data_IF_394117177742
#
_entry.id   IF_394117177742
#
_cell.length_a   1.000
_cell.length_b   1.000
_cell.length_c   1.000
_cell.angle_alpha   90.00
_cell.angle_beta   90.00
_cell.angle_gamma   90.00
#
_symmetry.space_group_name_H-M   'P 1'
#
loop_
_entity.id
_entity.type
_entity.pdbx_description
1 polymer ?
#
# COMPACT_ATOMS: atom_id res chain seq x y z
N UNK A 1 80.02 19.18 26.41
CA UNK A 1 79.29 19.06 27.50
C UNK A 1 77.93 18.62 27.30
N UNK A 2 77.66 17.26 27.51
CA UNK A 2 77.34 16.45 28.60
C UNK A 2 76.06 16.29 28.71
N UNK A 3 75.23 14.88 28.52
CA UNK A 3 74.42 14.78 29.32
C UNK A 3 73.19 15.52 30.25
N UNK A 4 72.13 15.31 30.11
CA UNK A 4 70.98 14.32 30.94
C UNK A 4 69.69 13.86 30.55
N UNK A 5 69.68 12.44 29.73
CA UNK A 5 68.29 11.66 30.60
C UNK A 5 67.42 11.57 31.54
N UNK A 6 66.47 12.08 31.61
CA UNK A 6 65.37 11.51 32.73
C UNK A 6 64.41 10.65 31.70
N UNK A 7 63.93 9.81 32.62
CA UNK A 7 63.28 8.60 32.06
C UNK A 7 61.56 8.90 32.66
N UNK A 8 61.06 7.72 32.17
CA UNK A 8 59.54 6.96 32.10
C UNK A 8 58.75 8.13 32.27
N UNK A 9 57.51 7.74 31.02
CA UNK A 9 56.59 6.14 31.34
C UNK A 9 56.43 5.76 30.24
N UNK A 10 55.99 4.36 29.96
CA UNK A 10 55.36 3.54 28.85
C UNK A 10 54.34 3.95 28.78
N UNK A 11 53.51 4.59 27.72
CA UNK A 11 52.06 4.94 27.52
C UNK A 11 51.80 3.06 26.97
N UNK A 12 50.76 2.67 27.93
CA UNK A 12 49.91 1.79 27.49
C UNK A 12 49.44 1.34 26.71
N UNK A 13 49.81 1.35 25.41
CA UNK A 13 48.93 1.18 24.17
C UNK A 13 48.15 -0.02 24.60
N UNK A 14 46.70 0.19 24.75
CA UNK A 14 45.63 -0.38 24.60
C UNK A 14 45.32 -0.82 23.26
N UNK A 15 45.51 -1.39 22.78
CA UNK A 15 44.55 -1.99 21.33
C UNK A 15 43.87 -2.69 21.44
N UNK A 16 42.53 -1.66 21.20
CA UNK A 16 41.42 -2.17 21.74
C UNK A 16 41.22 -3.22 20.03
N UNK A 17 41.11 -4.49 19.93
CA UNK A 17 40.63 -5.27 18.88
C UNK A 17 39.12 -5.40 18.88
N UNK A 18 38.82 -4.39 18.16
CA UNK A 18 37.36 -4.35 17.74
C UNK A 18 37.33 -5.54 16.65
N UNK A 19 36.74 -6.72 17.12
CA UNK A 19 36.38 -7.86 16.68
C UNK A 19 34.83 -7.70 16.09
N UNK A 20 35.05 -7.18 14.78
CA UNK A 20 33.28 -6.98 14.35
C UNK A 20 33.17 -8.78 14.07
N UNK A 21 32.48 -9.46 14.52
CA UNK A 21 31.52 -10.20 14.22
C UNK A 21 30.92 -10.11 13.26
N UNK A 22 31.61 -10.38 11.56
CA UNK A 22 30.24 -10.49 10.86
C UNK A 22 29.04 -11.56 10.80
N UNK A 23 27.99 -11.62 11.54
CA UNK A 23 27.41 -12.22 11.58
C UNK A 23 26.36 -11.87 10.46
N UNK A 24 26.76 -12.87 9.53
CA UNK A 24 25.99 -13.18 8.25
C UNK A 24 24.89 -14.14 9.13
N UNK A 25 24.43 -13.93 9.63
CA UNK A 25 22.90 -14.83 10.15
C UNK A 25 22.12 -15.19 8.85
N UNK A 26 22.52 -16.64 8.01
CA UNK A 26 21.71 -16.73 7.05
C UNK A 26 20.47 -16.00 6.62
N UNK A 27 20.23 -15.32 5.41
CA UNK A 27 19.70 -15.00 5.02
C UNK A 27 18.98 -16.42 4.30
N UNK A 28 18.07 -17.26 5.48
CA UNK A 28 17.06 -18.33 4.26
C UNK A 28 16.20 -17.58 3.64
N UNK A 29 16.54 -18.28 2.32
CA UNK A 29 15.46 -17.75 1.24
C UNK A 29 13.87 -18.49 1.69
N UNK A 30 13.57 -16.75 1.72
CA UNK A 30 11.42 -17.72 2.26
C UNK A 30 11.40 -18.54 0.94
N UNK A 31 10.57 -20.09 2.13
CA UNK A 31 10.45 -21.18 1.14
C UNK A 31 8.91 -20.48 0.84
N UNK A 32 8.61 -20.41 -0.16
CA UNK A 32 7.58 -20.57 -0.58
C UNK A 32 6.62 -21.66 0.04
N UNK A 33 5.35 -21.22 0.82
CA UNK A 33 4.76 -22.22 1.45
C UNK A 33 3.93 -23.26 0.35
N UNK A 34 4.76 -24.50 0.93
CA UNK A 34 4.05 -25.57 -0.34
C UNK A 34 2.56 -26.15 -0.81
N UNK A 35 1.97 -25.05 0.12
CA UNK A 35 0.47 -24.84 -0.06
C UNK A 35 0.13 -24.27 -1.47
N UNK A 36 0.70 -23.05 -1.55
CA UNK A 36 0.25 -22.04 -2.37
C UNK A 36 0.41 -22.34 -4.23
N UNK A 37 -0.37 -22.30 -4.80
CA UNK A 37 -0.60 -22.56 -6.18
C UNK A 37 0.77 -22.10 -7.12
N UNK A 38 1.15 -22.56 -7.97
CA UNK A 38 2.26 -21.32 -8.95
C UNK A 38 1.34 -20.53 -9.32
N UNK A 39 -0.19 -20.77 -9.73
CA UNK A 39 -1.18 -19.50 -10.62
C UNK A 39 -2.20 -20.19 -9.92
N UNK A 40 -3.02 -18.99 -9.76
CA UNK A 40 -4.54 -18.65 -9.09
C UNK A 40 -5.00 -17.34 -9.89
N UNK A 41 -6.44 -17.37 -10.05
CA UNK A 41 -6.81 -16.44 -10.55
C UNK A 41 -8.78 -16.18 -9.48
N UNK A 42 -8.81 -15.19 -9.22
CA UNK A 42 -10.02 -14.63 -8.52
C UNK A 42 -11.40 -14.32 -9.39
N UNK A 43 -12.09 -15.06 -9.80
CA UNK A 43 -13.13 -14.90 -10.57
C UNK A 43 -14.28 -14.04 -10.07
N UNK A 44 -15.12 -12.83 -11.10
CA UNK A 44 -15.83 -12.42 -10.33
C UNK A 44 -15.94 -10.71 -9.56
N UNK A 45 -14.23 -10.51 -9.68
CA UNK A 45 -14.46 -9.03 -9.56
C UNK A 45 -14.56 -8.37 -10.84
N UNK A 46 -15.07 -7.47 -10.65
CA UNK A 46 -15.37 -6.27 -11.89
C UNK A 46 -14.94 -5.22 -11.55
N UNK A 47 -14.00 -4.58 -12.81
CA UNK A 47 -13.22 -2.97 -12.90
C UNK A 47 -14.00 -1.99 -13.81
N UNK A 48 -14.16 -1.33 -12.89
CA UNK A 48 -14.45 -0.04 -13.76
C UNK A 48 -13.64 1.33 -13.84
N UNK A 49 -13.77 2.31 -14.45
CA UNK A 49 -13.02 3.30 -14.59
C UNK A 49 -13.48 4.17 -13.53
N UNK A 50 -12.14 5.30 -12.82
CA UNK A 50 -12.82 6.03 -11.94
C UNK A 50 -13.22 7.39 -12.96
N UNK A 51 -14.23 8.33 -11.82
CA UNK A 51 -14.96 8.84 -12.53
C UNK A 51 -14.40 10.26 -12.10
N UNK A 52 -13.50 10.56 -11.80
CA UNK A 52 -12.76 11.69 -11.51
C UNK A 52 -10.81 11.89 -11.75
N UNK A 53 -10.24 12.73 -11.90
CA UNK A 53 -8.79 12.64 -12.40
C UNK A 53 -7.76 11.59 -11.30
N UNK A 54 -8.09 11.67 -10.15
CA UNK A 54 -7.57 11.19 -9.05
C UNK A 54 -8.36 11.00 -7.85
N UNK A 55 -9.13 9.78 -8.41
CA UNK A 55 -10.25 8.90 -7.61
C UNK A 55 -9.80 7.36 -7.87
N UNK A 56 -8.85 7.16 -8.27
CA UNK A 56 -8.27 6.01 -8.56
C UNK A 56 -8.66 5.14 -6.98
N UNK A 57 -8.07 5.21 -5.98
CA UNK A 57 -8.14 5.00 -4.82
C UNK A 57 -9.37 4.25 -4.44
N UNK A 58 -10.60 5.36 -4.24
CA UNK A 58 -11.96 5.44 -4.25
C UNK A 58 -12.51 4.24 -4.92
N UNK A 59 -12.16 4.68 -6.41
CA UNK A 59 -12.62 3.35 -7.16
C UNK A 59 -12.21 1.81 -7.22
N UNK A 60 -10.81 1.77 -6.98
CA UNK A 60 -10.60 0.61 -7.03
C UNK A 60 -11.01 -0.28 -5.09
N UNK A 61 -11.41 0.83 -4.17
CA UNK A 61 -11.71 0.28 -2.92
C UNK A 61 -13.58 -0.02 -3.08
N UNK A 62 -14.42 0.63 -3.96
CA UNK A 62 -16.02 0.43 -4.29
C UNK A 62 -15.91 -0.92 -5.30
N UNK A 63 -14.90 -0.59 -6.16
CA UNK A 63 -15.01 -2.30 -6.83
C UNK A 63 -14.63 -3.98 -6.05
N UNK A 64 -13.81 -3.16 -5.45
CA UNK A 64 -13.23 -4.27 -4.34
C UNK A 64 -14.49 -4.76 -3.42
N UNK A 65 -15.21 -3.67 -2.91
CA UNK A 65 -16.56 -3.62 -2.08
C UNK A 65 -17.03 -4.54 -2.72
N UNK A 66 -17.88 -4.29 -3.73
CA UNK A 66 -19.11 -4.81 -4.82
C UNK A 66 -18.79 -6.26 -4.75
N UNK A 67 -16.94 -6.43 -4.89
CA UNK A 67 -16.93 -8.24 -5.00
C UNK A 67 -16.86 -8.77 -3.44
N UNK A 68 -17.09 -8.40 -2.67
CA UNK A 68 -17.90 -8.78 -1.03
C UNK A 68 -19.08 -8.18 -0.94
N UNK A 69 -19.76 -7.87 -1.77
CA UNK A 69 -21.74 -7.69 -1.68
C UNK A 69 -22.05 -6.56 -1.03
N UNK A 70 -20.96 -5.69 -0.95
CA UNK A 70 -21.01 -4.30 -0.55
C UNK A 70 -21.20 -3.11 -1.66
N UNK A 71 -22.06 -3.02 -2.23
CA UNK A 71 -22.32 -1.24 -3.32
C UNK A 71 -21.87 -0.19 -2.50
N UNK A 72 -21.63 0.47 -3.31
CA UNK A 72 -20.97 2.14 -2.92
C UNK A 72 -20.92 2.51 -4.35
N UNK A 73 -21.52 3.94 -4.24
CA UNK A 73 -21.32 5.02 -4.85
C UNK A 73 -19.41 5.07 -4.69
N UNK A 74 -19.32 5.43 -6.11
CA UNK A 74 -17.58 5.95 -6.28
C UNK A 74 -17.38 7.40 -5.58
N UNK A 75 -18.16 8.57 -5.55
CA UNK A 75 -18.51 9.50 -5.06
C UNK A 75 -18.36 9.83 -3.63
N UNK A 76 -19.37 8.74 -2.76
CA UNK A 76 -19.80 8.92 -1.67
C UNK A 76 -18.75 7.60 -1.07
N UNK A 77 -18.03 7.21 -1.55
CA UNK A 77 -16.82 6.54 -0.48
C UNK A 77 -15.50 7.43 -0.74
N UNK A 78 -15.46 8.72 -1.75
CA UNK A 78 -14.63 9.38 -1.92
C UNK A 78 -14.81 10.50 -0.69
N UNK A 79 -16.08 10.95 -0.79
CA UNK A 79 -16.51 11.96 0.25
C UNK A 79 -16.26 11.23 1.72
N UNK A 80 -16.01 10.07 1.81
CA UNK A 80 -15.63 9.61 3.13
C UNK A 80 -14.74 9.56 3.36
N UNK A 81 -13.39 10.03 2.57
CA UNK A 81 -12.20 9.87 2.89
C UNK A 81 -11.87 11.16 3.75
N UNK A 82 -11.15 11.06 5.10
CA UNK A 82 -10.51 11.94 5.80
C UNK A 82 -9.71 12.86 4.47
N UNK A 83 -9.16 14.41 4.61
CA UNK A 83 -8.81 15.10 3.87
C UNK A 83 -7.63 15.48 4.88
N UNK A 84 -6.38 15.50 4.48
CA UNK A 84 -4.98 15.70 5.10
C UNK A 84 -3.87 16.25 3.85
N UNK A 85 -2.89 17.03 4.57
CA UNK A 85 -1.76 17.09 3.56
C UNK A 85 -0.86 15.91 4.00
N UNK A 86 -0.96 14.77 4.76
CA UNK A 86 -0.38 13.54 4.84
C UNK A 86 -1.53 12.36 4.08
N UNK A 87 -0.56 11.63 3.20
CA UNK A 87 -1.00 10.68 2.08
C UNK A 87 -1.55 9.70 3.56
N UNK A 88 -0.56 9.29 4.71
CA UNK A 88 -1.06 8.03 5.51
C UNK A 88 -2.45 8.56 6.60
N UNK A 89 -2.92 9.72 6.44
CA UNK A 89 -4.11 10.31 7.20
C UNK A 89 -5.66 10.31 6.71
N UNK A 90 -4.97 11.21 5.53
CA UNK A 90 -6.57 11.38 4.61
C UNK A 90 -5.84 11.89 3.18
N UNK A 91 -7.01 12.10 2.38
CA UNK A 91 -6.57 12.72 0.68
C UNK A 91 -5.77 13.94 0.59
N UNK A 92 -4.71 14.09 -0.03
CA UNK A 92 -4.10 15.23 -0.50
C UNK A 92 -4.47 15.93 -1.26
N UNK A 93 -4.90 17.10 -1.23
CA UNK A 93 -5.22 18.21 -2.29
C UNK A 93 -6.44 18.20 -2.57
N UNK A 94 -6.96 18.60 -4.01
CA UNK A 94 -8.22 18.45 -5.05
C UNK A 94 -8.31 17.16 -6.04
N UNK A 95 -9.13 16.41 -6.14
CA UNK A 95 -9.50 15.46 -6.57
C UNK A 95 -9.83 15.63 -8.12
N UNK A 96 -10.22 16.95 -8.43
CA UNK A 96 -9.79 17.01 -10.14
C UNK A 96 -8.56 17.60 -10.48
N UNK A 97 -7.52 18.17 -9.48
CA UNK A 97 -6.36 18.01 -10.02
C UNK A 97 -5.07 17.30 -11.32
N UNK A 98 -4.40 18.00 -11.61
CA UNK A 98 -4.09 16.91 -13.28
C UNK A 98 -3.38 15.63 -12.67
N UNK A 99 -3.36 14.61 -13.34
CA UNK A 99 -3.14 13.56 -12.91
C UNK A 99 -1.68 13.27 -13.17
N UNK A 100 -0.88 12.54 -11.73
CA UNK A 100 0.88 12.54 -11.82
C UNK A 100 0.97 13.73 -11.07
N UNK A 101 -0.06 14.67 -10.23
CA UNK A 101 0.67 15.69 -9.69
C UNK A 101 1.60 14.83 -8.44
N UNK A 102 2.19 15.98 -7.85
CA UNK A 102 2.65 15.82 -6.17
C UNK A 102 2.56 16.57 -4.99
N UNK A 103 2.36 16.75 -4.02
CA UNK A 103 2.35 17.35 -2.95
C UNK A 103 2.93 18.95 -3.05
N UNK A 104 2.47 20.14 -2.47
CA UNK A 104 1.00 19.82 -2.14
C UNK A 104 -0.26 20.12 -3.14
N UNK A 105 -0.11 19.91 -4.09
CA UNK A 105 -1.12 19.70 -5.22
C UNK A 105 -1.59 18.23 -4.78
N UNK A 106 -3.19 18.13 -5.50
CA UNK A 106 -3.67 16.70 -5.86
C UNK A 106 -2.79 15.78 -6.37
N UNK A 107 -2.71 14.57 -5.47
CA UNK A 107 -1.87 13.43 -5.15
C UNK A 107 -2.74 12.24 -5.21
N UNK A 108 -3.79 11.80 -3.76
CA UNK A 108 -3.79 10.84 -3.55
C UNK A 108 -4.37 10.66 -2.10
N UNK A 109 -4.45 9.37 -1.78
CA UNK A 109 -4.60 8.89 -0.57
C UNK A 109 -4.09 7.38 -0.14
N UNK A 110 -3.35 7.65 0.69
CA UNK A 110 -2.96 5.80 1.56
C UNK A 110 -3.78 4.64 1.95
N UNK A 111 -2.96 3.38 1.67
CA UNK A 111 -3.90 2.10 2.24
C UNK A 111 -4.81 2.28 3.83
N UNK A 112 -4.23 3.37 4.60
CA UNK A 112 -4.56 3.06 5.91
C UNK A 112 -6.10 3.72 6.24
N UNK A 113 -5.94 4.99 5.87
CA UNK A 113 -7.39 6.28 5.09
C UNK A 113 -8.13 4.97 4.43
N UNK A 114 -8.07 4.50 3.58
CA UNK A 114 -8.31 3.55 2.50
C UNK A 114 -9.37 2.41 3.53
N UNK A 115 -8.35 1.68 4.20
CA UNK A 115 -9.00 0.34 4.68
C UNK A 115 -9.95 0.69 5.82
N UNK A 116 -9.42 2.08 6.76
CA UNK A 116 -10.35 2.40 7.73
C UNK A 116 -11.76 2.99 6.98
N UNK A 117 -12.15 3.11 5.97
CA UNK A 117 -13.22 3.63 5.34
C UNK A 117 -13.96 2.07 4.76
N UNK A 118 -13.31 1.28 4.40
CA UNK A 118 -14.29 0.10 3.54
C UNK A 118 -14.33 -0.55 4.92
N UNK A 119 -13.81 -0.43 6.45
CA UNK A 119 -14.02 -1.01 7.96
C UNK A 119 -15.52 -0.23 8.12
N UNK A 120 -16.02 1.22 7.79
CA UNK A 120 -16.91 1.90 7.83
C UNK A 120 -18.03 1.15 7.14
N UNK A 121 -18.13 0.61 6.26
CA UNK A 121 -19.10 0.01 4.91
C UNK A 121 -18.95 -1.42 5.64
N UNK A 122 -17.88 -1.83 6.91
CA UNK A 122 -18.55 -3.45 7.65
C UNK A 122 -17.48 -4.50 6.63
N UNK A 123 -16.67 -4.15 5.33
CA UNK A 123 -15.57 -4.73 5.63
C UNK A 123 -14.36 -4.99 6.26
N UNK A 124 -13.96 -6.54 6.43
CA UNK A 124 -12.75 -6.20 7.43
C UNK A 124 -11.16 -6.18 6.43
N UNK A 125 -11.09 -4.88 6.05
CA UNK A 125 -10.08 -4.21 5.35
C UNK A 125 -8.79 -4.61 6.63
N UNK A 126 -7.66 -4.33 5.46
CA UNK A 126 -6.53 -4.31 6.60
C UNK A 126 -5.53 -3.27 5.76
N UNK A 127 -5.06 -1.95 6.02
CA UNK A 127 -3.90 -1.65 5.31
C UNK A 127 -2.37 -2.21 5.60
N UNK A 128 -1.58 -2.38 4.39
CA UNK A 128 -0.34 -3.04 5.06
C UNK A 128 0.50 -2.36 4.07
N UNK A 129 1.82 -2.45 4.65
CA UNK A 129 3.30 -1.49 4.02
C UNK A 129 4.05 -3.38 3.83
N UNK A 130 5.14 -3.55 3.03
CA UNK A 130 6.06 -4.45 2.51
C UNK A 130 5.23 -5.71 2.60
N UNK A 131 3.79 -5.93 1.98
CA UNK A 131 3.00 -7.09 1.96
C UNK A 131 3.57 -8.04 1.43
N UNK A 132 4.74 -7.99 -0.01
CA UNK A 132 5.47 -8.84 -0.40
C UNK A 132 4.73 -10.08 -1.35
N UNK A 133 5.65 -10.48 -2.63
CA UNK A 133 4.64 -11.35 -3.67
C UNK A 133 3.98 -13.13 -2.79
N UNK A 134 5.01 -13.30 -1.87
CA UNK A 134 4.33 -14.17 -1.12
C UNK A 134 2.63 -14.16 -0.55
N UNK A 135 3.17 -13.05 0.34
CA UNK A 135 1.58 -12.66 0.82
C UNK A 135 0.12 -12.67 -0.10
N UNK A 136 0.66 -11.91 -1.00
CA UNK A 136 -0.02 -11.33 -2.13
C UNK A 136 -0.69 -12.64 -2.93
N UNK A 137 0.46 -13.30 -3.17
CA UNK A 137 -0.13 -14.78 -4.16
C UNK A 137 -0.90 -15.44 -2.86
N UNK A 138 -0.94 -15.84 -1.64
CA UNK A 138 -1.35 -16.07 -0.42
C UNK A 138 -2.84 -15.63 -0.65
N UNK A 139 -3.25 -14.41 -0.37
CA UNK A 139 -4.24 -13.30 -0.60
C UNK A 139 -5.22 -13.95 -1.89
N UNK A 140 -4.54 -13.93 -2.63
CA UNK A 140 -5.12 -14.37 -4.62
C UNK A 140 -6.14 -15.69 -4.17
N UNK A 141 -4.90 -16.64 -4.14
CA UNK A 141 -5.10 -18.30 -3.96
C UNK A 141 -6.06 -18.46 -2.95
N UNK A 142 -6.28 -17.68 -2.08
CA UNK A 142 -7.60 -18.14 -0.92
C UNK A 142 -8.53 -16.95 -1.46
N UNK A 143 -8.84 -16.96 -2.99
CA UNK A 143 -9.80 -16.15 -3.60
C UNK A 143 -10.39 -14.64 -2.94
N UNK A 144 -9.36 -14.15 -2.60
CA UNK A 144 -9.44 -12.86 -1.90
C UNK A 144 -8.76 -11.55 -2.79
N UNK A 145 -9.30 -10.67 -3.87
CA UNK A 145 -8.80 -9.77 -4.29
C UNK A 145 -7.88 -8.47 -3.63
N UNK A 146 -6.91 -8.35 -3.84
CA UNK A 146 -6.03 -7.03 -2.97
C UNK A 146 -5.94 -5.86 -3.90
N UNK A 147 -6.00 -4.80 -3.28
CA UNK A 147 -5.35 -3.34 -3.80
C UNK A 147 -4.15 -2.97 -3.84
N UNK A 148 -3.61 -2.44 -4.21
CA UNK A 148 -2.22 -2.36 -5.05
C UNK A 148 -2.26 -0.69 -4.88
N UNK A 149 -0.64 -0.40 -4.45
CA UNK A 149 -0.47 1.12 -5.22
C UNK A 149 0.57 0.87 -5.81
N UNK A 150 0.78 1.78 -6.90
CA UNK A 150 1.79 1.40 -8.11
C UNK A 150 2.25 3.03 -8.45
N UNK A 151 2.10 2.59 -9.89
CA UNK A 151 2.60 3.73 -10.80
C UNK A 151 1.80 3.89 -12.20
N UNK A 152 0.99 4.49 -12.55
CA UNK A 152 0.64 4.14 -14.29
C UNK A 152 1.47 3.37 -14.84
N UNK A 153 1.31 2.28 -15.36
CA UNK A 153 1.83 1.35 -16.27
C UNK A 153 2.87 1.07 -15.62
N UNK A 154 3.17 0.95 -14.20
CA UNK A 154 4.07 -0.04 -13.77
C UNK A 154 5.54 1.05 -14.11
N UNK A 155 5.50 2.51 -14.55
CA UNK A 155 6.58 2.93 -14.87
C UNK A 155 7.25 3.13 -13.54
N UNK A 156 8.54 3.73 -13.88
CA UNK A 156 9.63 4.16 -12.78
C UNK A 156 10.06 5.11 -12.53
N UNK A 157 9.03 6.61 -12.16
CA UNK A 157 9.56 7.93 -11.97
C UNK A 157 10.46 7.80 -11.00
N UNK A 158 11.22 9.05 -10.94
CA UNK A 158 11.75 9.40 -8.92
C UNK A 158 10.84 9.36 -8.27
N UNK A 159 11.52 8.63 -7.13
CA UNK A 159 10.57 8.58 -5.93
C UNK A 159 11.11 9.84 -5.05
N UNK A 160 10.48 10.84 -4.30
CA UNK A 160 10.63 11.58 -3.58
C UNK A 160 10.08 11.45 -2.26
N UNK A 161 10.41 12.43 -1.14
CA UNK A 161 9.99 12.49 -0.08
C UNK A 161 8.94 13.90 0.01
N UNK A 162 7.84 13.63 0.62
CA UNK A 162 7.12 14.72 1.53
C UNK A 162 7.05 14.63 3.06
N UNK A 163 7.04 16.28 3.31
CA UNK A 163 7.03 16.53 4.29
C UNK A 163 5.64 16.89 4.80
N UNK A 164 5.34 16.25 5.40
CA UNK A 164 3.27 16.85 5.97
C UNK A 164 3.82 18.49 7.35
N UNK A 165 2.85 19.14 7.17
CA UNK A 165 2.22 19.78 8.81
C UNK A 165 2.61 19.04 9.43
N UNK A 166 2.17 17.73 9.91
CA UNK A 166 2.48 16.97 11.04
C UNK A 166 3.80 16.57 11.39
N UNK A 167 4.89 17.18 10.72
CA UNK A 167 6.16 16.48 10.97
C UNK A 167 6.85 14.78 9.95
N UNK A 168 5.28 14.34 9.80
CA UNK A 168 5.57 12.85 9.20
C UNK A 168 5.97 13.33 7.54
N UNK A 169 7.00 12.38 7.49
CA UNK A 169 7.73 12.28 6.39
C UNK A 169 6.94 10.68 5.23
N UNK A 170 6.55 11.05 4.11
CA UNK A 170 5.79 10.19 3.11
C UNK A 170 6.81 9.74 1.91
N UNK A 171 7.34 8.56 1.81
CA UNK A 171 7.61 8.82 0.29
C UNK A 171 6.45 8.89 -0.61
N UNK A 172 6.34 9.44 -1.81
CA UNK A 172 5.93 9.98 -3.24
C UNK A 172 6.54 9.98 -4.32
N UNK A 173 5.65 9.50 -5.21
CA UNK A 173 6.01 9.90 -6.58
C UNK A 173 5.13 9.81 -8.19
N UNK A 174 5.51 10.62 -8.90
CA UNK A 174 4.62 11.30 -9.86
C UNK A 174 4.18 10.16 -10.13
N UNK A 175 2.66 10.32 -10.74
CA UNK A 175 1.77 9.01 -11.68
C UNK A 175 1.43 7.90 -10.30
N UNK A 176 1.32 8.19 -9.12
CA UNK A 176 0.54 7.56 -7.87
C UNK A 176 -0.46 6.45 -8.43
N UNK A 177 -1.01 5.41 -8.37
CA UNK A 177 -2.10 4.90 -8.95
C UNK A 177 -2.40 3.43 -8.08
N UNK A 178 -3.48 3.34 -8.29
CA UNK A 178 -4.04 1.94 -7.41
C UNK A 178 -4.54 0.63 -8.92
N UNK A 179 -4.74 -0.07 -8.35
CA UNK A 179 -5.05 -1.35 -8.96
C UNK A 179 -5.29 -2.59 -8.00
N UNK A 180 -6.69 -3.29 -8.73
CA UNK A 180 -6.63 -4.51 -7.78
C UNK A 180 -6.13 -5.61 -8.59
N UNK A 181 -5.49 -6.33 -7.58
CA UNK A 181 -4.36 -7.98 -7.91
C UNK A 181 -6.03 -8.61 -7.67
N UNK A 182 -5.81 -9.87 -9.65
CA UNK A 182 -7.23 -10.71 -9.51
C UNK A 182 -6.51 -12.03 -9.46
N UNK A 183 -5.20 -11.65 -10.11
CA UNK A 183 -4.35 -13.23 -9.77
C UNK A 183 -2.91 -13.18 -10.24
N UNK A 184 -2.64 -14.12 -10.53
CA UNK A 184 -1.00 -14.25 -10.61
C UNK A 184 -1.20 -15.89 -11.44
N UNK A 185 0.16 -15.74 -11.88
CA UNK A 185 0.90 -17.29 -12.55
C UNK A 185 2.90 -17.17 -12.24
N UNK A 186 3.13 -17.95 -12.78
CA UNK A 186 4.50 -17.99 -12.39
C UNK A 186 5.19 -16.97 -12.77
N UNK A 187 5.01 -16.36 -13.77
CA UNK A 187 5.80 -15.03 -14.46
C UNK A 187 5.27 -13.79 -13.91
N UNK A 188 3.89 -13.29 -13.85
CA UNK A 188 3.62 -12.10 -13.43
C UNK A 188 2.16 -12.05 -12.47
N UNK A 189 1.38 -10.82 -12.85
CA UNK A 189 0.59 -10.55 -12.35
C UNK A 189 -1.10 -9.91 -12.80
N UNK A 190 -1.99 -10.40 -12.98
CA UNK A 190 -3.25 -9.82 -13.44
C UNK A 190 -4.00 -8.43 -12.28
N UNK A 191 -4.10 -7.52 -12.99
CA UNK A 191 -4.22 -6.25 -12.29
C UNK A 191 -5.47 -5.70 -12.96
N UNK A 192 -6.65 -5.31 -12.17
CA UNK A 192 -7.55 -4.33 -12.90
C UNK A 192 -6.89 -2.62 -12.00
N UNK A 193 -7.21 -2.08 -13.87
CA UNK A 193 -6.39 -0.99 -13.76
C UNK A 193 -7.92 0.23 -13.53
N UNK A 194 -7.61 1.14 -11.64
CA UNK A 194 -8.76 2.07 -11.49
C UNK A 194 -8.48 2.75 -12.78
N UNK A 195 -7.80 3.51 -13.86
CA UNK A 195 -8.03 4.08 -14.87
C UNK A 195 -8.96 3.96 -16.30
N UNK A 196 -9.09 2.73 -16.09
CA UNK A 196 -9.54 2.22 -17.38
C UNK A 196 -10.59 0.93 -17.41
N UNK A 197 -10.58 0.59 -16.25
CA UNK A 197 -11.60 -0.60 -15.37
C UNK A 197 -11.04 -2.04 -15.82
N UNK A 198 -10.16 -1.80 -16.86
CA UNK A 198 -9.37 -3.19 -17.53
C UNK A 198 -8.51 -4.12 -16.71
N UNK A 199 -8.18 -5.51 -16.86
CA UNK A 199 -7.67 -6.48 -16.06
C UNK A 199 -6.27 -6.56 -17.47
N UNK A 200 -5.12 -5.65 -16.89
CA UNK A 200 -3.59 -6.09 -17.49
C UNK A 200 -2.96 -7.15 -16.96
N UNK A 201 -2.39 -7.58 -17.59
CA UNK A 201 -1.17 -8.44 -16.97
C UNK A 201 0.11 -7.90 -17.23
N UNK A 202 1.07 -7.83 -16.26
CA UNK A 202 2.91 -7.22 -15.77
C UNK A 202 3.22 -8.22 -15.47
N UNK A 203 4.69 -8.57 -16.22
CA UNK A 203 5.63 -9.75 -15.59
C UNK A 203 5.65 -9.16 -13.90
N UNK A 204 6.58 -10.05 -13.33
CA UNK A 204 7.18 -9.85 -12.06
C UNK A 204 8.30 -8.72 -11.99
N UNK A 205 9.14 -8.83 -12.99
CA UNK A 205 9.86 -8.02 -13.51
C UNK A 205 9.60 -6.30 -13.68
N UNK A 206 8.40 -6.42 -13.87
CA UNK A 206 7.32 -4.90 -14.28
C UNK A 206 6.80 -4.42 -13.09
N UNK A 207 5.90 -5.19 -12.29
CA UNK A 207 5.51 -5.27 -11.41
C UNK A 207 6.00 -4.82 -9.99
N UNK A 208 7.51 -5.90 -9.27
CA UNK A 208 7.57 -5.80 -8.20
C UNK A 208 8.49 -4.32 -8.27
N UNK A 209 8.90 -4.15 -9.14
CA UNK A 209 10.08 -2.66 -8.91
C UNK A 209 9.10 -1.54 -9.13
N UNK A 210 7.89 -1.79 -9.24
CA UNK A 210 7.21 -0.20 -9.16
C UNK A 210 6.26 -0.55 -8.12
N UNK A 211 5.86 -1.54 -7.63
CA UNK A 211 5.13 -1.82 -5.99
C UNK A 211 5.63 -1.07 -5.36
N UNK A 212 7.50 -1.48 -5.11
CA UNK A 212 8.33 -1.38 -4.65
C UNK A 212 8.47 0.29 -3.77
N UNK A 213 8.36 1.51 -5.27
CA UNK A 213 7.90 2.85 -5.14
C UNK A 213 7.70 2.88 -3.42
N UNK A 214 6.24 2.29 -3.57
CA UNK A 214 5.68 2.78 -2.64
C UNK A 214 5.28 1.47 -1.28
N UNK A 215 6.31 1.16 -1.14
CA UNK A 215 6.75 -0.10 -0.03
C UNK A 215 5.75 -1.30 -0.56
N UNK A 216 5.26 -1.61 -1.26
CA UNK A 216 4.46 -2.79 -1.56
C UNK A 216 3.44 -2.63 -0.55
N UNK A 217 2.57 -1.25 -0.90
CA UNK A 217 1.72 -0.45 -0.16
C UNK A 217 0.43 -1.50 -0.69
N UNK A 218 -0.33 -1.79 0.13
CA UNK A 218 -1.86 -2.59 0.14
C UNK A 218 -2.61 -2.79 1.13
N UNK A 219 -4.07 -2.84 0.23
CA UNK A 219 -5.27 -3.52 1.51
C UNK A 219 -6.14 -4.50 0.59
N UNK A 220 -5.59 -5.42 1.88
CA UNK A 220 -6.51 -6.87 2.35
C UNK A 220 -7.94 -6.77 2.35
N UNK A 221 -8.99 -7.91 2.61
CA UNK A 221 -10.49 -7.89 2.63
C UNK A 221 -10.54 -9.28 3.15
N UNK A 222 -10.95 -9.60 4.24
CA UNK A 222 -10.91 -11.18 4.33
C UNK A 222 -12.31 -11.35 4.42
N UNK A 223 -13.24 -10.32 4.17
CA UNK A 223 -14.77 -10.74 4.21
C UNK A 223 -15.43 -9.56 4.80
N UNK A 224 -16.51 -9.56 5.49
CA UNK A 224 -17.28 -9.41 6.33
C UNK A 224 -17.00 -9.26 8.02
N UNK A 225 -16.73 -7.97 8.22
CA UNK A 225 -16.78 -7.83 9.67
C UNK A 225 -17.58 -8.58 10.59
N UNK A 226 -17.37 -9.39 11.25
CA UNK A 226 -18.34 -10.21 12.07
C UNK A 226 -18.73 -9.72 13.14
N UNK A 227 -18.69 -8.35 13.73
CA UNK A 227 -19.06 -6.82 14.20
C UNK A 227 -18.62 -6.05 13.91
N UNK A 228 -19.27 -4.99 13.69
CA UNK A 228 -19.02 -3.84 13.46
C UNK A 228 -18.18 -2.78 14.45
N UNK A 229 -17.19 -3.03 14.23
CA UNK A 229 -16.27 -1.86 15.55
C UNK A 229 -16.69 -0.93 16.05
N UNK A 230 -17.67 -0.33 15.52
CA UNK A 230 -18.77 0.68 16.31
C UNK A 230 -20.35 0.34 15.76
N UNK A 231 -21.15 1.20 17.08
CA UNK A 231 -22.54 0.78 16.75
C UNK A 231 -23.04 2.34 16.15
N UNK A 232 -22.57 1.92 15.01
CA UNK A 232 -22.91 3.55 14.13
C UNK A 232 -24.81 3.31 13.73
N UNK A 233 -25.73 2.42 14.23
CA UNK A 233 -26.47 2.49 14.28
C UNK A 233 -27.58 3.14 15.15
N UNK A 234 -26.56 2.78 16.64
CA UNK A 234 -26.67 3.66 18.02
C UNK A 234 -26.53 5.06 17.92
N UNK A 235 -25.72 5.34 17.10
CA UNK A 235 -25.13 6.52 17.61
C UNK A 235 -25.47 7.77 16.21
N UNK A 236 -25.84 6.84 14.71
CA UNK A 236 -27.12 7.72 13.81
C UNK A 236 -27.61 7.29 13.49
N UNK A 237 -28.98 6.89 14.10
CA UNK A 237 -30.38 6.17 13.46
C UNK A 237 -30.80 6.82 12.22
N UNK A 238 -30.77 7.89 11.69
CA UNK A 238 -31.15 8.59 11.10
C UNK A 238 -30.63 8.13 9.27
N UNK A 239 -29.74 7.82 9.40
CA UNK A 239 -28.79 7.60 8.46
C UNK A 239 -29.04 5.81 7.11
N UNK A 240 -29.29 5.45 8.01
CA UNK A 240 -29.91 3.76 7.85
C UNK A 240 -31.00 3.76 6.76
N UNK A 241 -32.27 4.54 6.71
CA UNK A 241 -33.43 4.46 5.71
C UNK A 241 -33.35 5.84 4.88
N UNK A 242 -32.20 6.43 4.59
CA UNK A 242 -32.61 7.69 3.12
C UNK A 242 -32.60 6.57 2.23
N UNK A 243 -33.01 7.12 0.96
CA UNK A 243 -33.06 6.55 -0.08
C UNK A 243 -31.75 6.72 -0.66
N UNK A 244 -30.30 5.90 -1.20
CA UNK A 244 -29.80 5.35 -1.72
C UNK A 244 -29.79 5.76 -3.26
#
# INVERSE_FOLDING_TARGET
MLETLRSLRPLRFVVAVIVIGLLMEGVTPARADPDVPTAAYVPGVVGHRQIRPLSCEARSAVDLAAFWGTSIPEEAFFESLPKSDNPHEGFVGNVDDPPGSLPPGGYGVYARPVANTLRRYGLDARAHRWLGMERLRAELAAGRPVIIWATYRMLRPEVASWTSADGSVSVIVQWEHTFIAVGYDETGVYLIDAYDGRTHYYTTDQFVPAWMQLNEMAVTVVGTLASPTYPWGEVYPDRLNGPF
#
